data_IF_186722877824
#
_entry.id   IF_186722877824
#
_cell.length_a   1.000
_cell.length_b   1.000
_cell.length_c   1.000
_cell.angle_alpha   90.00
_cell.angle_beta   90.00
_cell.angle_gamma   90.00
#
_symmetry.space_group_name_H-M   'P 1'
#
loop_
_entity.id
_entity.type
_entity.pdbx_description
1 polymer ?
#
# COMPACT_ATOMS: atom_id res chain seq x y z
N UNK A 1 6.51 -16.15 7.16
CA UNK A 1 4.73 -15.91 7.49
C UNK A 1 3.96 -14.62 7.56
N UNK A 2 3.68 -14.05 7.13
CA UNK A 2 3.49 -12.65 7.24
C UNK A 2 1.97 -12.41 8.07
N UNK A 3 2.43 -12.07 9.60
CA UNK A 3 0.88 -11.96 10.37
C UNK A 3 0.02 -10.71 9.64
N UNK A 4 -1.18 -10.42 9.15
CA UNK A 4 -1.64 -9.58 8.65
C UNK A 4 -3.00 -9.34 10.00
N UNK A 5 -2.87 -8.12 10.37
CA UNK A 5 -4.11 -7.70 11.41
C UNK A 5 -4.90 -6.41 10.45
N UNK A 6 -6.04 -6.79 10.19
CA UNK A 6 -7.22 -5.33 9.20
C UNK A 6 -8.49 -5.60 9.98
N UNK A 7 -9.03 -3.98 10.17
CA UNK A 7 -9.92 -3.63 10.94
C UNK A 7 -10.88 -4.03 10.00
N UNK A 8 -12.14 -4.73 10.67
CA UNK A 8 -13.56 -4.84 10.50
C UNK A 8 -14.28 -4.29 9.43
N UNK A 9 -14.15 -4.59 8.03
CA UNK A 9 -14.87 -3.90 7.20
C UNK A 9 -16.42 -4.08 6.95
N UNK A 10 -17.07 -2.96 7.11
CA UNK A 10 -18.55 -3.36 7.34
C UNK A 10 -19.62 -3.39 5.30
N UNK A 11 -18.50 -3.87 4.45
CA UNK A 11 -18.08 -4.17 2.77
C UNK A 11 -19.30 -3.12 2.29
N UNK A 12 -18.91 -2.00 2.83
CA UNK A 12 -20.04 -0.49 2.25
C UNK A 12 -19.27 0.17 0.89
N UNK A 13 -17.77 -0.32 0.72
CA UNK A 13 -16.94 0.43 -0.13
C UNK A 13 -15.91 -0.67 -0.88
N UNK A 14 -16.62 -1.02 -2.48
CA UNK A 14 -15.60 -1.79 -3.12
C UNK A 14 -14.12 -1.54 -2.87
N UNK A 15 -13.62 0.39 -2.88
CA UNK A 15 -12.52 0.77 -2.92
C UNK A 15 -11.78 0.77 -1.64
N UNK A 16 -12.83 0.52 -0.65
CA UNK A 16 -12.19 0.20 0.48
C UNK A 16 -11.32 -0.87 1.08
N UNK A 17 -12.36 -2.00 0.22
CA UNK A 17 -11.56 -3.45 0.41
C UNK A 17 -10.48 -3.84 -0.38
N UNK A 18 -10.70 -3.07 -1.87
CA UNK A 18 -9.20 -3.30 -2.60
C UNK A 18 -7.95 -2.57 -2.30
N UNK A 19 -8.28 -1.12 -1.68
CA UNK A 19 -6.67 -0.49 -0.50
C UNK A 19 -6.65 -1.44 0.43
N UNK A 20 -7.30 -1.95 1.08
CA UNK A 20 -6.58 -2.99 2.69
C UNK A 20 -6.26 -4.43 1.29
N UNK A 21 -6.36 -4.85 0.77
CA UNK A 21 -6.06 -6.17 -0.10
C UNK A 21 -4.81 -5.60 -0.97
N UNK A 22 -4.84 -4.49 -1.42
CA UNK A 22 -3.57 -3.90 -2.23
C UNK A 22 -2.84 -3.43 -1.39
N UNK A 23 -2.37 -3.15 -0.04
CA UNK A 23 -1.38 -2.82 0.98
C UNK A 23 -1.03 -4.30 1.98
N UNK A 24 -2.08 -5.60 1.93
CA UNK A 24 -1.51 -6.88 1.94
C UNK A 24 -0.94 -7.50 0.87
N UNK A 25 -1.09 -7.20 -0.12
CA UNK A 25 -0.27 -7.78 -1.03
C UNK A 25 1.23 -6.98 -1.19
N UNK A 26 1.51 -5.85 -0.73
CA UNK A 26 2.80 -5.29 -0.44
C UNK A 26 3.46 -5.92 0.75
N UNK A 27 2.76 -6.45 1.50
CA UNK A 27 3.33 -7.19 2.73
C UNK A 27 3.64 -8.17 2.45
N UNK A 28 2.92 -9.19 1.75
CA UNK A 28 3.19 -10.38 0.96
C UNK A 28 3.93 -10.87 -0.41
N UNK A 29 4.34 -9.45 -0.35
CA UNK A 29 5.18 -9.43 -1.67
C UNK A 29 4.05 -10.00 -3.63
N UNK A 30 3.16 -9.90 -3.24
CA UNK A 30 2.52 -10.04 -4.20
C UNK A 30 2.24 -9.34 -5.24
N UNK A 31 3.27 -9.27 -6.48
CA UNK A 31 3.70 -8.40 -7.49
C UNK A 31 2.79 -8.12 -8.34
N UNK A 32 1.80 -9.43 -8.88
CA UNK A 32 0.92 -9.54 -9.75
C UNK A 32 -0.16 -8.70 -9.31
N UNK A 33 -0.76 -8.80 -8.30
CA UNK A 33 -1.72 -8.22 -7.83
C UNK A 33 -1.95 -6.88 -7.86
N UNK A 34 -0.34 -6.40 -7.56
CA UNK A 34 0.01 -4.88 -7.19
C UNK A 34 -0.55 -4.42 -8.80
N UNK A 35 0.32 -4.72 -9.86
CA UNK A 35 0.67 -4.58 -10.45
C UNK A 35 -0.64 -4.27 -12.15
N UNK A 36 -1.55 -5.66 -11.42
CA UNK A 36 -2.82 -5.78 -12.11
C UNK A 36 -3.85 -4.41 -11.44
N UNK A 37 -3.57 -3.79 -10.41
CA UNK A 37 -4.16 -2.71 -9.26
C UNK A 37 -4.26 -1.25 -9.72
N UNK A 38 -3.18 -0.72 -9.96
CA UNK A 38 -2.52 0.48 -10.32
C UNK A 38 -2.62 0.57 -11.97
N UNK A 39 -2.55 1.18 -12.25
CA UNK A 39 -2.43 2.11 -14.10
C UNK A 39 -1.26 1.70 -14.41
N UNK A 40 -1.52 1.75 -15.53
CA UNK A 40 -0.13 1.85 -16.63
C UNK A 40 0.95 3.21 -16.63
N UNK A 41 -0.05 4.12 -16.51
CA UNK A 41 0.66 5.30 -16.00
C UNK A 41 0.64 5.95 -14.42
N UNK A 42 1.07 4.86 -13.26
CA UNK A 42 0.68 5.10 -12.30
C UNK A 42 2.07 6.30 -12.06
N UNK A 43 1.94 7.39 -11.17
CA UNK A 43 2.99 8.16 -10.28
C UNK A 43 2.62 7.46 -8.84
N UNK A 44 3.84 6.55 -8.25
CA UNK A 44 4.41 6.67 -6.68
C UNK A 44 5.73 7.28 -6.22
N UNK A 45 4.94 7.72 -5.17
CA UNK A 45 5.76 8.77 -4.20
C UNK A 45 6.14 8.29 -2.98
N UNK A 46 7.32 7.58 -2.87
CA UNK A 46 7.51 7.77 -1.82
C UNK A 46 8.52 8.96 -0.61
N UNK A 47 7.92 9.72 0.17
CA UNK A 47 8.30 10.60 0.69
C UNK A 47 9.27 10.85 1.28
N UNK A 48 10.59 12.04 0.84
CA UNK A 48 11.81 11.80 1.35
C UNK A 48 12.81 10.46 0.66
N UNK A 49 12.19 9.76 -0.08
CA UNK A 49 13.10 9.39 -1.21
C UNK A 49 12.85 9.01 -2.73
N UNK A 50 11.98 8.71 -3.09
CA UNK A 50 11.92 8.72 -4.62
C UNK A 50 10.80 8.58 -5.19
N UNK A 51 10.34 8.80 -6.73
CA UNK A 51 9.45 8.89 -7.33
C UNK A 51 9.77 7.90 -8.64
N UNK A 52 8.44 7.26 -8.81
CA UNK A 52 8.44 6.60 -9.41
C UNK A 52 7.57 6.46 -10.60
N UNK A 53 7.19 5.83 -11.96
CA UNK A 53 6.61 6.44 -12.76
C UNK A 53 6.24 5.15 -14.29
N UNK A 54 4.94 4.45 -14.17
CA UNK A 54 4.46 3.27 -14.59
C UNK A 54 4.71 2.26 -13.85
N UNK A 55 3.93 1.03 -14.67
CA UNK A 55 3.96 -0.23 -13.69
C UNK A 55 5.78 -0.88 -14.08
N UNK A 56 6.34 -0.20 -14.66
CA UNK A 56 7.76 -0.73 -14.80
C UNK A 56 8.60 -0.49 -13.48
N UNK A 57 8.81 0.98 -13.51
CA UNK A 57 9.38 1.52 -11.88
C UNK A 57 8.94 0.87 -10.79
N UNK A 58 7.29 0.43 -10.51
CA UNK A 58 6.99 -0.29 -9.79
C UNK A 58 7.17 -1.85 -9.64
N UNK A 59 7.34 -2.07 -10.30
CA UNK A 59 7.81 -3.74 -10.78
C UNK A 59 9.61 -3.81 -9.94
N UNK A 60 10.34 -2.73 -10.31
CA UNK A 60 11.65 -2.70 -10.15
C UNK A 60 11.53 -2.71 -8.49
N UNK A 61 11.12 -1.37 -8.25
CA UNK A 61 10.71 -1.36 -6.26
C UNK A 61 10.37 -2.76 -5.98
N UNK A 62 9.42 -3.44 -6.08
CA UNK A 62 9.13 -4.53 -5.68
C UNK A 62 10.25 -5.54 -5.82
N UNK A 63 11.04 -5.61 -6.55
CA UNK A 63 11.99 -6.58 -6.53
C UNK A 63 13.18 -5.63 -5.67
N UNK A 64 13.28 -4.71 -5.41
CA UNK A 64 14.52 -4.47 -4.25
C UNK A 64 14.09 -4.35 -2.75
N UNK A 65 12.63 -4.83 -2.79
CA UNK A 65 11.59 -4.58 -1.65
C UNK A 65 11.76 -6.27 -1.67
N UNK A 66 12.21 -7.26 -2.20
CA UNK A 66 11.81 -8.80 -2.15
C UNK A 66 12.72 -9.38 -0.69
N UNK A 67 13.82 -8.48 -0.09
CA UNK A 67 14.83 -9.15 0.48
C UNK A 67 13.98 -9.16 1.62
N UNK A 68 13.16 -7.93 2.19
CA UNK A 68 12.53 -7.28 3.25
C UNK A 68 11.51 -8.14 3.52
N UNK A 69 11.95 -9.03 4.76
CA UNK A 69 10.79 -10.07 4.77
C UNK A 69 9.55 -9.47 6.00
N UNK A 70 8.35 -9.00 5.37
CA UNK A 70 7.43 -8.46 6.55
C UNK A 70 6.94 -9.63 7.56
N UNK A 71 7.18 -9.31 8.58
CA UNK A 71 6.91 -10.09 9.73
C UNK A 71 5.32 -9.89 10.03
N UNK A 72 4.88 -8.64 10.47
CA UNK A 72 3.81 -8.16 10.83
C UNK A 72 3.04 -6.99 9.85
N UNK A 73 1.77 -6.98 9.50
CA UNK A 73 1.37 -6.20 8.95
C UNK A 73 0.05 -5.67 9.79
N UNK A 74 -0.38 -4.27 10.47
CA UNK A 74 -1.24 -3.83 11.07
C UNK A 74 -1.72 -2.96 10.00
N UNK A 75 -3.00 -3.02 9.18
CA UNK A 75 -3.50 -1.21 9.42
C UNK A 75 -4.44 -1.04 10.11
N UNK A 76 -4.38 -0.20 10.84
CA UNK A 76 -5.92 0.62 11.22
C UNK A 76 -6.25 1.00 10.97
N UNK A 77 -6.27 1.61 9.58
CA UNK A 77 -7.89 2.36 9.11
C UNK A 77 -7.40 2.36 7.62
N UNK A 78 -9.00 2.16 6.92
CA UNK A 78 -8.52 2.29 4.99
C UNK A 78 -9.79 3.52 5.50
N UNK A 79 -9.74 4.67 4.53
CA UNK A 79 -10.68 5.35 4.56
C UNK A 79 -10.26 5.47 2.90
N UNK A 80 -12.24 5.72 2.39
CA UNK A 80 -12.55 6.38 1.13
C UNK A 80 -13.72 7.11 0.59
N UNK A 81 -13.32 7.90 -0.44
CA UNK A 81 -14.38 9.14 -0.43
C UNK A 81 -14.21 9.76 -1.83
N UNK A 82 -15.35 9.27 -3.16
CA UNK A 82 -15.38 9.56 -4.33
C UNK A 82 -13.93 9.00 -5.12
N UNK A 83 -13.07 9.73 -5.44
CA UNK A 83 -12.05 9.03 -6.00
C UNK A 83 -10.33 9.12 -5.52
N UNK A 84 -10.62 9.46 -4.37
CA UNK A 84 -9.68 9.43 -3.12
C UNK A 84 -9.38 8.24 -2.21
N UNK A 85 -8.23 7.51 -1.62
CA UNK A 85 -8.30 7.02 -0.38
C UNK A 85 -7.29 6.75 0.11
N UNK A 86 -6.87 6.54 1.40
CA UNK A 86 -5.85 6.55 2.36
C UNK A 86 -6.02 5.35 3.31
N UNK A 87 -4.65 4.86 3.40
CA UNK A 87 -4.46 3.77 4.20
C UNK A 87 -3.50 4.37 5.35
N UNK A 88 -3.56 3.85 6.30
CA UNK A 88 -2.28 3.74 7.62
C UNK A 88 -2.30 2.69 8.42
N UNK A 89 -1.42 2.20 9.38
CA UNK A 89 -1.11 0.98 9.66
C UNK A 89 0.21 1.35 10.26
N UNK A 90 0.68 -0.20 11.08
CA UNK A 90 2.41 -0.20 11.38
C UNK A 90 2.72 -1.33 10.76
N UNK A 91 3.77 -1.96 10.34
CA UNK A 91 4.97 -2.90 9.23
C UNK A 91 5.94 -3.33 10.32
N UNK A 92 5.58 -4.46 10.79
CA UNK A 92 7.22 -5.18 11.56
C UNK A 92 7.80 -5.78 10.87
N UNK A 93 9.22 -5.63 10.59
CA UNK A 93 10.30 -6.59 9.99
C UNK A 93 10.86 -7.40 10.54
N UNK A 94 10.88 -8.82 9.96
CA UNK A 94 11.60 -10.04 10.69
C UNK A 94 13.07 -9.57 11.74
N UNK A 95 13.43 -8.71 11.11
CA UNK A 95 14.56 -7.99 12.01
C UNK A 95 14.51 -6.90 13.25
N UNK A 96 13.13 -7.10 13.36
CA UNK A 96 12.36 -6.03 14.68
C UNK A 96 11.97 -5.25 14.46
N UNK A 97 12.81 -4.16 13.17
CA UNK A 97 12.72 -2.80 13.19
C UNK A 97 11.07 -2.95 12.90
N UNK A 98 10.72 -1.49 12.99
CA UNK A 98 9.01 -0.96 12.50
C UNK A 98 8.68 -0.24 11.79
N UNK A 99 7.76 0.44 11.37
CA UNK A 99 7.65 1.67 10.23
C UNK A 99 6.17 1.93 10.50
N UNK A 100 5.79 3.11 10.87
CA UNK A 100 4.14 3.60 10.92
C UNK A 100 4.19 4.31 9.10
N UNK A 101 3.31 3.53 8.44
CA UNK A 101 3.17 4.12 7.44
C UNK A 101 1.74 5.11 7.74
N UNK A 102 1.77 6.00 6.49
CA UNK A 102 0.68 6.07 5.62
C UNK A 102 0.35 6.13 3.77
N UNK A 103 0.07 5.84 3.53
CA UNK A 103 -0.41 5.76 2.06
C UNK A 103 -1.25 6.58 1.53
N UNK A 104 -1.80 7.37 0.46
CA UNK A 104 -2.43 8.11 -0.11
C UNK A 104 -2.50 8.25 -1.26
N UNK A 105 -3.97 7.83 -1.78
CA UNK A 105 -4.10 7.22 -3.24
C UNK A 105 -5.67 7.93 -3.63
N UNK A 106 -5.37 8.38 -5.35
CA UNK A 106 -6.07 8.61 -5.78
C UNK A 106 -6.36 7.31 -7.52
N UNK A 107 -7.42 7.42 -7.71
CA UNK A 107 -7.86 6.10 -8.55
C UNK A 107 -8.39 6.96 -9.57
N UNK A 108 -8.10 6.61 -10.86
CA UNK A 108 -8.46 7.06 -11.95
C UNK A 108 -10.01 7.68 -12.63
N UNK A 109 -10.59 7.16 -11.84
CA UNK A 109 -12.00 7.50 -11.55
C UNK A 109 -13.21 7.34 -10.35
N UNK A 110 -14.32 7.16 -10.09
CA UNK A 110 -15.25 7.58 -8.35
C UNK A 110 -15.67 6.02 -9.38
N UNK A 111 -15.26 5.13 -9.84
CA UNK A 111 -16.16 3.55 -10.37
C UNK A 111 -15.62 2.50 -9.33
N UNK A 112 -16.12 1.51 -9.41
CA UNK A 112 -15.97 0.33 -8.34
C UNK A 112 -14.32 -0.38 -8.58
N UNK A 113 -14.15 -0.45 -10.53
CA UNK A 113 -13.10 -1.01 -11.27
C UNK A 113 -12.15 -0.17 -11.36
N UNK A 114 -11.88 1.42 -10.77
CA UNK A 114 -11.09 2.24 -11.07
C UNK A 114 -9.53 1.97 -10.94
N UNK A 115 -9.05 1.86 -11.48
CA UNK A 115 -7.43 1.46 -11.25
C UNK A 115 -6.67 2.72 -10.00
N UNK A 116 -5.26 2.46 -9.51
CA UNK A 116 -4.75 3.34 -8.87
C UNK A 116 -3.85 4.17 -9.76
N UNK A 117 -4.10 5.34 -9.88
CA UNK A 117 -3.07 6.49 -10.37
C UNK A 117 -2.35 7.25 -9.52
N UNK A 118 -2.49 7.48 -8.82
CA UNK A 118 -1.60 8.04 -7.73
C UNK A 118 -1.26 7.50 -6.62
N UNK A 119 -0.09 7.27 -5.89
CA UNK A 119 0.27 7.13 -4.83
C UNK A 119 1.21 7.46 -3.89
N UNK A 120 1.10 7.91 -3.08
CA UNK A 120 2.08 8.90 -2.18
C UNK A 120 2.22 8.09 -0.80
N UNK A 121 2.98 8.13 -0.22
CA UNK A 121 3.62 6.75 1.00
C UNK A 121 4.67 7.80 1.69
N UNK A 122 4.17 7.93 3.41
CA UNK A 122 4.83 8.52 4.00
C UNK A 122 5.00 7.16 5.04
N UNK A 123 6.10 7.01 5.48
CA UNK A 123 7.19 5.77 6.01
C UNK A 123 7.79 6.21 7.05
N UNK A 124 8.09 6.29 8.35
CA UNK A 124 8.60 6.76 9.70
C UNK A 124 8.78 5.20 10.13
N UNK A 125 9.77 5.33 10.37
CA UNK A 125 10.70 4.18 11.55
C UNK A 125 10.16 4.43 12.96
N UNK A 126 9.45 4.00 13.63
CA UNK A 126 9.03 3.62 14.97
C UNK A 126 10.19 3.39 16.04
N UNK A 127 10.80 4.66 16.05
CA UNK A 127 12.41 4.35 17.36
C UNK A 127 11.42 4.11 18.29
N UNK A 128 12.44 3.44 19.92
CA UNK A 128 12.26 3.34 21.10
C UNK A 128 12.22 4.42 21.42
N UNK A 129 11.20 5.24 22.22
CA UNK A 129 10.62 5.68 22.64
C UNK A 129 10.87 6.28 24.09
#
# INVERSE_FOLDING_TARGET
MTTITVPEDCGNSPKKALLRDFNVAFAEGDEEFILETVSEDVEWTSVGERKRHGRGDVASALEEMKDNDVAELTVDRVITHGATGAVDGTVTMEDGSAYAFCDVYEFTSTGSNAAIRTMTSYVIEVGDA
#
